data_IF_987586077856
#
_entry.id   IF_987586077856
#
_cell.length_a   1.000
_cell.length_b   1.000
_cell.length_c   1.000
_cell.angle_alpha   90.00
_cell.angle_beta   90.00
_cell.angle_gamma   90.00
#
_symmetry.space_group_name_H-M   'P 1'
#
loop_
_entity.id
_entity.type
_entity.pdbx_description
1 polymer ?
#
# COMPACT_ATOMS: atom_id res chain seq x y z
N UNK A 1 -9.94 -0.85 22.65
CA UNK A 1 -9.47 0.09 21.19
C UNK A 1 -8.47 1.34 21.32
N UNK A 2 -8.71 2.21 22.74
CA UNK A 2 -8.10 2.97 23.07
C UNK A 2 -6.37 2.48 22.47
N UNK A 3 -6.54 1.43 23.51
CA UNK A 3 -4.67 0.90 23.47
C UNK A 3 -4.09 0.95 22.21
N UNK A 4 -4.81 0.67 20.83
CA UNK A 4 -3.73 0.45 19.79
C UNK A 4 -3.61 1.80 18.93
N UNK A 5 -4.03 2.75 19.64
CA UNK A 5 -4.07 3.97 19.28
C UNK A 5 -3.21 4.93 19.79
N UNK A 6 -2.88 4.95 21.02
CA UNK A 6 -2.15 5.51 21.94
C UNK A 6 -0.88 6.46 21.73
N UNK A 7 -0.16 5.05 20.65
CA UNK A 7 0.65 5.74 19.78
C UNK A 7 1.03 7.00 19.23
N UNK A 8 -0.29 6.60 17.99
CA UNK A 8 -0.58 7.72 16.86
C UNK A 8 -1.25 9.06 17.95
N UNK A 9 -2.20 8.99 18.90
CA UNK A 9 -2.27 10.23 20.07
C UNK A 9 -1.11 10.95 20.61
N UNK A 10 -0.10 10.09 21.26
CA UNK A 10 1.29 11.14 21.46
C UNK A 10 2.09 11.38 20.43
N UNK A 11 1.78 10.78 19.10
CA UNK A 11 2.94 11.20 17.72
C UNK A 11 1.82 12.56 17.72
N UNK A 12 1.08 12.63 17.66
CA UNK A 12 -0.08 13.81 16.91
C UNK A 12 0.03 14.59 17.56
N UNK A 13 0.04 14.74 19.15
CA UNK A 13 0.13 15.87 19.59
C UNK A 13 1.90 16.55 19.56
N UNK A 14 2.65 15.55 19.74
CA UNK A 14 4.01 16.14 19.62
C UNK A 14 4.03 16.52 18.16
N UNK A 15 3.95 15.91 16.91
CA UNK A 15 3.61 16.64 15.46
C UNK A 15 3.58 18.07 15.42
N UNK A 16 2.16 17.91 15.95
CA UNK A 16 1.20 19.14 15.96
C UNK A 16 2.11 20.51 16.89
N UNK A 17 2.58 19.94 18.02
CA UNK A 17 3.25 20.69 18.78
C UNK A 17 4.63 21.15 17.70
N UNK A 18 5.31 19.95 16.89
CA UNK A 18 6.28 20.49 16.36
C UNK A 18 5.73 21.60 15.28
N UNK A 19 4.89 20.83 14.59
CA UNK A 19 4.47 22.13 13.26
C UNK A 19 4.16 24.01 13.73
N UNK A 20 3.30 23.87 14.84
CA UNK A 20 3.08 25.09 15.75
C UNK A 20 4.74 25.71 15.71
N UNK A 21 5.10 25.19 16.25
CA UNK A 21 7.20 25.68 16.87
C UNK A 21 7.50 26.08 15.63
N UNK A 22 7.62 24.93 14.68
CA UNK A 22 8.50 25.21 13.46
C UNK A 22 7.52 26.07 12.30
N UNK A 23 6.38 26.69 12.46
CA UNK A 23 5.74 27.73 11.74
C UNK A 23 5.67 29.40 12.34
N UNK A 24 5.49 29.26 13.73
CA UNK A 24 6.32 30.67 14.23
C UNK A 24 7.94 30.74 14.33
N UNK A 25 8.81 29.96 14.09
CA UNK A 25 10.32 29.94 13.53
C UNK A 25 9.89 30.64 12.12
N UNK A 26 9.82 30.19 11.21
CA UNK A 26 10.01 30.05 9.81
C UNK A 26 9.49 31.32 9.73
N UNK A 27 7.76 32.03 10.07
CA UNK A 27 7.39 33.25 9.81
C UNK A 27 6.48 33.71 11.10
N UNK A 28 6.88 34.40 12.08
CA UNK A 28 6.17 35.19 13.13
C UNK A 28 4.75 34.69 13.05
N UNK A 29 3.46 33.93 13.31
CA UNK A 29 1.83 34.06 13.35
C UNK A 29 1.39 32.64 12.64
N UNK A 30 1.97 32.10 11.71
CA UNK A 30 1.94 31.48 10.81
C UNK A 30 1.81 30.02 11.65
N UNK A 31 1.83 29.78 12.96
CA UNK A 31 2.24 28.53 13.57
C UNK A 31 0.66 27.72 13.77
N UNK A 32 0.00 28.64 14.04
CA UNK A 32 -1.76 27.55 13.59
C UNK A 32 -1.90 26.90 11.99
N UNK A 33 -2.00 28.14 11.38
CA UNK A 33 -1.79 27.52 9.69
C UNK A 33 -1.30 26.13 9.64
N UNK A 34 0.07 26.03 9.95
CA UNK A 34 0.99 25.05 9.93
C UNK A 34 0.10 23.85 10.43
N UNK A 35 -0.37 24.16 11.84
CA UNK A 35 -0.89 22.91 12.64
C UNK A 35 -2.40 22.38 11.79
N UNK A 36 -3.08 23.45 11.39
CA UNK A 36 -4.07 22.93 10.70
C UNK A 36 -3.52 22.45 8.90
N UNK A 37 -2.86 22.31 8.32
CA UNK A 37 -2.30 22.04 7.23
C UNK A 37 -1.54 20.28 7.37
N UNK A 38 -1.12 20.75 8.97
CA UNK A 38 -0.65 19.13 9.08
C UNK A 38 -1.53 18.59 9.85
N UNK A 39 -2.84 18.88 9.93
CA UNK A 39 -3.70 17.59 10.47
C UNK A 39 -4.52 17.54 8.66
N UNK A 40 -5.23 18.25 7.84
CA UNK A 40 -5.69 17.80 7.37
C UNK A 40 -5.19 17.13 6.44
N UNK A 41 -3.48 17.17 6.39
CA UNK A 41 -2.38 16.17 5.74
C UNK A 41 -2.59 14.67 6.38
N UNK A 42 -2.59 14.77 7.71
CA UNK A 42 -2.98 13.67 8.43
C UNK A 42 -4.26 12.37 8.15
N UNK A 43 -5.07 13.74 7.81
CA UNK A 43 -6.34 12.92 8.25
C UNK A 43 -6.63 12.14 6.33
N UNK A 44 -5.75 13.27 5.22
CA UNK A 44 -5.77 12.71 3.81
C UNK A 44 -5.07 11.34 4.35
N UNK A 45 -4.20 11.14 3.96
CA UNK A 45 -3.11 10.30 4.51
C UNK A 45 -3.80 8.98 4.99
N UNK A 46 -4.87 9.38 6.55
CA UNK A 46 -5.33 8.28 6.57
C UNK A 46 -6.79 7.71 5.63
N UNK A 47 -7.00 8.70 5.02
CA UNK A 47 -8.35 8.42 4.09
C UNK A 47 -7.55 7.60 2.72
N UNK A 48 -6.56 8.33 1.98
CA UNK A 48 -6.04 7.89 1.14
C UNK A 48 -5.25 6.14 1.25
N UNK A 49 -4.40 6.05 2.70
CA UNK A 49 -4.12 4.94 3.23
C UNK A 49 -5.02 3.59 3.81
N UNK A 50 -6.00 3.71 3.58
CA UNK A 50 -6.94 3.01 4.17
C UNK A 50 -6.66 1.61 3.87
N UNK A 51 -6.76 1.27 2.35
CA UNK A 51 -6.63 0.08 1.39
C UNK A 51 -5.35 -0.33 2.12
N UNK A 52 -4.15 0.01 2.34
CA UNK A 52 -2.78 -0.33 2.23
C UNK A 52 -2.77 -0.98 4.06
N UNK A 53 -3.79 -0.27 4.66
CA UNK A 53 -3.58 -1.10 6.35
C UNK A 53 -4.48 -2.36 6.21
N UNK A 54 -5.23 -2.61 5.05
CA UNK A 54 -6.06 -3.69 5.08
C UNK A 54 -5.06 -4.58 4.32
N UNK A 55 -4.25 -4.42 2.85
CA UNK A 55 -2.85 -5.25 2.38
C UNK A 55 -1.95 -5.66 3.49
N UNK A 56 -1.43 -4.80 4.11
CA UNK A 56 -0.24 -4.69 5.39
C UNK A 56 -1.35 -6.24 6.22
N UNK A 57 -2.65 -5.34 6.56
CA UNK A 57 -2.94 -6.31 7.64
C UNK A 57 -2.99 -7.93 6.93
N UNK A 58 -3.25 -8.51 5.85
CA UNK A 58 -3.52 -10.04 5.58
C UNK A 58 -2.10 -10.32 5.52
N UNK A 59 -0.63 -9.97 4.97
CA UNK A 59 0.18 -10.37 4.87
C UNK A 59 1.17 -10.45 6.37
N UNK A 60 0.74 -9.20 7.27
CA UNK A 60 1.17 -10.09 8.48
C UNK A 60 0.35 -10.46 9.38
N UNK A 61 -0.69 -11.55 8.91
CA UNK A 61 -1.46 -12.32 9.78
C UNK A 61 -0.37 -13.97 9.56
N UNK A 62 -0.30 -13.93 8.26
CA UNK A 62 0.81 -14.49 7.73
C UNK A 62 2.38 -14.89 8.49
N UNK A 63 2.50 -13.75 8.65
CA UNK A 63 3.84 -13.93 9.32
C UNK A 63 3.88 -14.49 10.72
N UNK A 64 5.18 -14.93 11.16
CA UNK A 64 5.72 -15.32 12.56
C UNK A 64 6.13 -14.25 13.34
N UNK A 65 5.01 -14.35 14.24
CA UNK A 65 5.40 -13.45 15.45
C UNK A 65 6.06 -12.04 15.71
N UNK A 66 7.78 -13.11 15.78
CA UNK A 66 8.56 -12.03 15.71
C UNK A 66 9.00 -11.12 14.34
N UNK A 67 8.56 -11.72 13.51
CA UNK A 67 8.56 -11.12 12.19
C UNK A 67 7.20 -9.68 12.28
N UNK A 68 6.31 -9.87 12.47
CA UNK A 68 5.23 -9.29 12.89
C UNK A 68 5.52 -8.17 13.83
N UNK A 69 6.33 -8.27 14.96
CA UNK A 69 6.72 -7.27 15.90
C UNK A 69 8.01 -6.33 15.58
N UNK A 70 8.60 -6.70 14.58
CA UNK A 70 9.94 -6.19 13.57
C UNK A 70 9.31 -5.07 13.03
N UNK A 71 8.48 -5.60 12.07
CA UNK A 71 7.33 -4.91 10.72
C UNK A 71 6.83 -3.94 12.27
N UNK A 72 6.29 -3.92 12.93
CA UNK A 72 5.46 -3.00 13.57
C UNK A 72 6.43 -2.08 14.76
N UNK A 73 7.54 -2.18 15.02
CA UNK A 73 8.91 -1.31 15.43
C UNK A 73 9.33 -0.76 14.19
N UNK A 74 10.31 -1.66 13.59
CA UNK A 74 11.26 -0.89 12.98
C UNK A 74 10.38 -0.46 11.43
N UNK A 75 9.40 -1.45 10.80
CA UNK A 75 8.81 -0.60 9.93
C UNK A 75 7.80 0.76 9.72
N UNK A 76 7.97 1.20 11.41
CA UNK A 76 7.51 2.46 11.58
C UNK A 76 8.38 3.59 11.46
N UNK A 77 9.35 3.51 11.27
CA UNK A 77 10.65 4.26 11.24
C UNK A 77 10.80 4.60 9.75
N UNK A 78 10.89 3.35 9.12
CA UNK A 78 10.90 3.04 7.57
C UNK A 78 9.83 3.62 6.86
N UNK A 79 8.37 3.75 7.57
CA UNK A 79 7.40 4.25 7.06
C UNK A 79 7.09 5.91 7.41
N UNK A 80 7.70 6.27 8.48
CA UNK A 80 7.48 7.81 9.11
C UNK A 80 8.68 8.24 8.68
N UNK A 81 10.08 8.03 8.40
CA UNK A 81 11.62 8.74 7.85
C UNK A 81 11.55 8.27 6.46
N UNK A 82 11.74 6.71 6.24
CA UNK A 82 12.35 6.32 5.22
C UNK A 82 11.33 6.51 4.01
N UNK A 83 9.87 6.43 3.97
CA UNK A 83 9.17 6.60 2.85
C UNK A 83 8.80 8.32 2.51
N UNK A 84 8.19 8.57 3.63
CA UNK A 84 7.86 10.13 3.55
C UNK A 84 8.91 11.62 3.42
N UNK A 85 10.42 11.02 3.84
CA UNK A 85 11.31 11.66 4.08
C UNK A 85 12.98 11.15 3.00
N UNK A 86 13.04 10.40 3.01
CA UNK A 86 14.35 9.62 2.51
C UNK A 86 14.18 9.41 1.26
N UNK A 87 12.88 8.51 1.11
CA UNK A 87 12.78 7.80 -0.80
C UNK A 87 12.42 8.99 -1.34
N UNK A 88 11.78 10.00 -1.01
CA UNK A 88 11.02 11.24 -2.31
C UNK A 88 12.88 11.77 -2.66
N UNK A 89 14.04 12.14 -1.49
CA UNK A 89 15.09 12.90 -1.71
C UNK A 89 16.06 11.84 -2.35
N UNK A 90 16.15 10.27 -2.31
CA UNK A 90 16.88 9.33 -3.09
C UNK A 90 16.22 9.47 -4.37
N UNK A 91 14.89 9.19 -4.69
CA UNK A 91 14.25 9.21 -5.91
C UNK A 91 14.63 10.64 -7.11
N UNK A 92 15.02 11.72 -6.56
CA UNK A 92 15.20 12.87 -6.83
C UNK A 92 16.21 12.90 -7.06
N UNK A 93 17.11 12.69 -6.18
CA UNK A 93 18.45 12.46 -6.27
C UNK A 93 19.43 11.52 -7.88
N UNK A 94 18.34 10.80 -7.86
CA UNK A 94 18.79 9.82 -8.93
C UNK A 94 18.24 9.94 -10.67
N UNK A 95 17.08 11.04 -10.24
CA UNK A 95 16.79 10.91 -11.49
C UNK A 95 16.94 12.68 -11.94
N UNK A 96 17.60 13.58 -11.07
CA UNK A 96 17.81 14.62 -11.09
C UNK A 96 19.49 15.03 -11.03
N UNK A 97 19.96 13.25 -10.75
CA UNK A 97 21.41 13.39 -11.19
C UNK A 97 22.18 14.31 -9.89
N UNK A 98 21.40 14.69 -8.78
CA UNK A 98 22.01 15.57 -8.02
C UNK A 98 22.52 14.19 -6.64
N UNK A 99 23.43 14.80 -6.23
CA UNK A 99 24.24 13.78 -4.85
C UNK A 99 22.88 14.45 -3.68
N UNK A 100 22.47 12.77 -2.47
CA UNK A 100 21.40 13.35 -1.68
C UNK A 100 21.48 14.13 -0.80
N UNK A 101 22.72 14.62 -0.58
CA UNK A 101 23.15 15.98 0.08
C UNK A 101 22.51 17.48 0.04
N UNK A 102 22.81 16.94 -1.79
CA UNK A 102 22.30 18.32 -2.68
C UNK A 102 20.48 18.44 -2.66
N UNK A 103 19.87 17.34 -2.75
CA UNK A 103 18.46 17.10 -2.91
C UNK A 103 18.32 17.33 -1.43
N UNK A 104 18.72 16.80 -0.15
CA UNK A 104 18.24 17.21 0.71
C UNK A 104 18.02 18.83 1.14
N UNK A 105 19.83 19.39 0.91
CA UNK A 105 19.56 20.90 0.98
C UNK A 105 18.39 21.63 0.03
N UNK A 106 18.41 21.32 -0.70
CA UNK A 106 17.33 22.03 -1.66
C UNK A 106 15.92 21.73 -0.80
N UNK A 107 15.37 20.68 -0.87
CA UNK A 107 14.17 20.47 0.04
C UNK A 107 14.28 21.29 1.45
N UNK A 108 15.19 21.65 2.17
CA UNK A 108 15.08 22.54 3.59
C UNK A 108 15.11 23.87 3.16
N UNK A 109 15.66 24.48 2.13
CA UNK A 109 15.79 25.33 1.57
C UNK A 109 15.10 26.67 0.72
N UNK A 110 15.24 25.65 -0.63
CA UNK A 110 14.39 25.48 -1.92
C UNK A 110 12.93 25.13 -1.80
N UNK A 111 12.04 25.21 -1.40
CA UNK A 111 10.84 24.02 -1.52
C UNK A 111 10.32 24.16 -3.21
N UNK A 112 10.32 25.34 -3.81
CA UNK A 112 9.99 25.28 -5.41
C UNK A 112 10.78 25.22 -6.01
N UNK A 113 11.64 24.60 -6.20
CA UNK A 113 13.09 23.98 -6.66
C UNK A 113 13.07 22.15 -5.97
N UNK A 114 12.56 22.04 -5.14
CA UNK A 114 12.82 20.59 -4.94
C UNK A 114 11.09 20.05 -5.01
N UNK A 115 10.43 20.78 -5.14
CA UNK A 115 8.81 20.73 -5.90
C UNK A 115 8.62 20.42 -7.35
N UNK A 116 9.59 21.10 -8.19
CA UNK A 116 9.95 20.88 -9.55
C UNK A 116 10.36 19.91 -9.84
N UNK A 117 11.59 19.37 -9.11
CA UNK A 117 12.42 18.14 -9.59
C UNK A 117 11.69 17.25 -9.23
N UNK A 118 10.58 16.91 -8.11
CA UNK A 118 10.20 16.14 -7.55
C UNK A 118 8.79 15.85 -8.70
N UNK A 119 7.89 16.78 -9.53
CA UNK A 119 7.10 16.63 -10.48
C UNK A 119 7.83 16.48 -11.71
N UNK A 120 8.81 16.82 -11.73
CA UNK A 120 9.91 15.96 -13.23
C UNK A 120 10.03 14.46 -13.00
N UNK A 121 9.88 14.05 -11.72
CA UNK A 121 10.23 12.48 -11.72
C UNK A 121 9.16 12.01 -11.56
N UNK A 122 7.94 12.33 -11.46
CA UNK A 122 6.66 12.05 -11.30
C UNK A 122 6.65 10.62 -12.02
N UNK A 123 6.29 11.18 -12.98
CA UNK A 123 5.85 9.88 -14.28
C UNK A 123 6.88 8.70 -14.16
N UNK A 124 8.11 8.29 -14.21
CA UNK A 124 8.91 6.95 -13.52
C UNK A 124 8.30 6.59 -12.78
N UNK A 125 8.07 7.63 -11.27
CA UNK A 125 7.80 6.85 -10.12
C UNK A 125 6.49 6.39 -10.12
N UNK A 126 5.77 6.84 -10.17
CA UNK A 126 3.98 6.37 -10.58
C UNK A 126 4.08 4.59 -11.67
N UNK A 127 4.69 5.17 -12.43
CA UNK A 127 4.81 3.80 -13.65
C UNK A 127 5.45 2.43 -12.74
N UNK A 128 6.75 2.92 -11.81
CA UNK A 128 7.10 1.88 -11.10
C UNK A 128 6.67 1.30 -10.32
N UNK A 129 5.61 1.84 -9.43
CA UNK A 129 4.58 1.59 -8.31
C UNK A 129 3.78 0.77 -9.09
N UNK A 130 3.48 1.46 -9.66
CA UNK A 130 1.94 0.81 -10.63
C UNK A 130 2.26 -0.31 -11.83
N UNK A 131 3.59 -0.35 -12.17
CA UNK A 131 3.63 -1.59 -12.77
C UNK A 131 4.06 -2.85 -11.61
N UNK A 132 4.75 -2.62 -10.67
CA UNK A 132 4.73 -3.45 -9.49
C UNK A 132 3.37 -3.46 -8.75
N UNK A 133 2.19 -2.97 -8.69
CA UNK A 133 1.02 -3.34 -8.61
C UNK A 133 0.16 -3.68 -9.34
N UNK A 134 0.13 -3.70 -10.14
CA UNK A 134 -0.14 -4.56 -11.70
C UNK A 134 0.14 -5.84 -11.34
N UNK A 135 1.16 -5.95 -11.68
CA UNK A 135 1.91 -7.33 -11.13
C UNK A 135 1.33 -7.85 -9.89
N UNK A 136 1.17 -7.24 -9.00
CA UNK A 136 0.65 -7.69 -7.20
C UNK A 136 -0.92 -8.43 -7.85
N UNK A 137 -1.64 -7.46 -8.87
CA UNK A 137 -3.13 -8.01 -9.08
C UNK A 137 -3.27 -8.69 -9.80
N UNK A 138 -2.56 -8.88 -10.78
CA UNK A 138 -2.98 -9.87 -11.67
C UNK A 138 -2.47 -11.52 -11.43
N UNK A 139 -1.03 -11.26 -10.69
CA UNK A 139 -0.86 -12.56 -9.61
C UNK A 139 -1.60 -13.11 -8.72
N UNK A 140 -2.24 -12.54 -8.40
CA UNK A 140 -3.42 -12.65 -7.60
C UNK A 140 -4.49 -13.49 -8.35
N UNK A 141 -5.18 -12.45 -9.18
CA UNK A 141 -6.32 -12.95 -9.91
C UNK A 141 -6.28 -14.34 -10.40
N UNK A 142 -4.84 -14.85 -11.13
CA UNK A 142 -4.36 -15.72 -12.19
C UNK A 142 -4.35 -16.75 -11.04
N UNK A 143 -4.18 -16.73 -10.04
CA UNK A 143 -4.15 -17.77 -8.42
C UNK A 143 -5.69 -19.03 -8.75
N UNK A 144 -5.17 -19.92 -9.61
CA UNK A 144 -5.93 -21.33 -9.49
C UNK A 144 -6.77 -22.06 -8.28
N UNK A 145 -5.80 -21.74 -7.48
CA UNK A 145 -5.85 -22.37 -5.84
C UNK A 145 -7.15 -21.67 -5.00
N UNK A 146 -7.71 -20.27 -5.27
CA UNK A 146 -8.95 -19.76 -4.98
C UNK A 146 -10.17 -20.45 -5.16
N UNK A 147 -11.06 -21.03 -4.34
CA UNK A 147 -12.10 -21.67 -4.09
C UNK A 147 -13.45 -20.23 -3.67
N UNK A 148 -12.58 -18.88 -3.71
CA UNK A 148 -13.63 -18.29 -3.55
C UNK A 148 -13.85 -17.22 -4.55
N UNK A 149 -14.80 -16.90 -4.84
CA UNK A 149 -15.11 -15.36 -6.35
C UNK A 149 -15.43 -14.39 -5.39
N UNK A 150 -15.69 -13.19 -5.71
CA UNK A 150 -16.15 -12.09 -5.07
C UNK A 150 -17.12 -11.76 -6.49
N UNK A 151 -16.27 -11.35 -7.53
CA UNK A 151 -17.21 -10.90 -8.66
C UNK A 151 -16.93 -11.83 -9.66
N UNK A 152 -17.53 -13.02 -9.88
CA UNK A 152 -17.81 -14.36 -10.27
C UNK A 152 -17.15 -14.41 -11.66
N UNK A 153 -18.06 -13.00 -12.61
CA UNK A 153 -17.81 -13.47 -14.01
C UNK A 153 -16.68 -12.42 -14.09
N UNK A 154 -15.94 -12.33 -13.67
CA UNK A 154 -14.36 -11.40 -14.09
C UNK A 154 -13.37 -12.35 -13.34
N UNK A 155 -13.73 -12.54 -12.32
CA UNK A 155 -12.72 -13.74 -11.42
C UNK A 155 -12.34 -14.70 -12.03
N UNK A 156 -13.63 -15.44 -12.04
CA UNK A 156 -13.42 -16.77 -12.50
C UNK A 156 -13.28 -17.25 -14.29
N UNK A 157 -13.12 -16.04 -15.21
CA UNK A 157 -12.53 -16.24 -16.45
C UNK A 157 -10.96 -15.88 -16.36
N UNK A 158 -10.58 -14.76 -15.39
CA UNK A 158 -9.05 -14.88 -15.18
C UNK A 158 -8.49 -15.90 -14.45
N UNK A 159 -8.91 -16.63 -13.91
CA UNK A 159 -8.58 -17.73 -12.82
C UNK A 159 -8.12 -18.59 -13.97
N UNK A 160 -8.60 -19.24 -14.78
CA UNK A 160 -8.37 -19.88 -15.92
C UNK A 160 -7.01 -19.56 -17.09
N UNK A 161 -7.23 -18.35 -17.02
CA UNK A 161 -5.32 -17.85 -17.67
C UNK A 161 -4.00 -18.53 -17.06
N UNK A 162 -4.44 -18.95 -15.94
CA UNK A 162 -3.24 -19.75 -15.10
C UNK A 162 -2.40 -20.88 -15.70
N UNK A 163 -3.34 -21.36 -17.09
CA UNK A 163 -2.49 -22.51 -17.63
C UNK A 163 -1.74 -21.63 -18.57
N UNK A 164 -1.76 -20.74 -18.81
CA UNK A 164 -0.26 -20.02 -19.98
C UNK A 164 0.84 -19.13 -18.74
N UNK A 165 1.76 -19.85 -19.01
CA UNK A 165 2.79 -19.49 -17.81
C UNK A 165 3.47 -17.96 -18.43
N UNK A 166 3.62 -17.21 -17.26
CA UNK A 166 4.07 -15.66 -17.18
C UNK A 166 2.96 -14.95 -18.21
N UNK A 167 1.31 -15.32 -18.28
CA UNK A 167 0.66 -14.24 -18.70
C UNK A 167 0.46 -12.67 -18.41
N UNK A 168 0.86 -13.08 -17.04
CA UNK A 168 0.54 -11.76 -15.91
C UNK A 168 1.75 -11.02 -16.47
N UNK A 169 3.04 -11.90 -16.95
CA UNK A 169 4.45 -10.07 -17.44
C UNK A 169 3.69 -9.89 -19.08
N UNK A 170 3.34 -10.63 -19.60
CA UNK A 170 2.77 -10.30 -20.70
C UNK A 170 1.77 -9.18 -20.89
N UNK A 171 0.38 -9.39 -20.07
CA UNK A 171 -0.29 -8.23 -20.12
C UNK A 171 -0.12 -6.86 -19.26
N UNK A 172 1.07 -7.38 -18.38
CA UNK A 172 1.92 -6.31 -17.61
C UNK A 172 2.60 -5.32 -18.74
N UNK A 173 3.55 -6.09 -19.33
CA UNK A 173 4.34 -5.65 -20.62
C UNK A 173 3.47 -4.65 -21.51
N UNK A 174 2.19 -5.35 -21.96
CA UNK A 174 1.46 -4.73 -23.01
C UNK A 174 0.66 -3.99 -22.40
N UNK A 175 0.36 -3.51 -20.85
CA UNK A 175 0.03 -2.58 -20.55
C UNK A 175 1.15 -1.23 -20.18
N UNK A 176 2.20 -1.35 -20.16
CA UNK A 176 3.42 -0.29 -20.26
C UNK A 176 3.25 0.40 -21.56
N UNK A 177 3.34 -0.55 -22.58
CA UNK A 177 3.50 0.14 -24.05
C UNK A 177 2.05 0.18 -24.53
N UNK A 178 1.00 0.18 -24.00
CA UNK A 178 0.02 1.23 -23.81
C UNK A 178 0.08 2.27 -23.11
N UNK A 179 0.58 2.37 -22.11
CA UNK A 179 0.88 4.03 -21.40
C UNK A 179 2.20 4.76 -22.01
N UNK A 180 2.85 4.37 -22.58
CA UNK A 180 4.08 4.78 -23.21
C UNK A 180 3.56 5.51 -24.52
N UNK A 181 2.47 5.45 -25.26
CA UNK A 181 1.88 6.04 -26.68
C UNK A 181 1.50 7.52 -25.85
N UNK A 182 1.15 7.31 -24.73
CA UNK A 182 0.48 9.02 -23.92
C UNK A 182 1.38 9.44 -23.47
N UNK A 183 2.53 9.03 -23.07
CA UNK A 183 3.55 10.11 -22.18
C UNK A 183 4.48 10.68 -23.36
N UNK A 184 4.47 12.23 -23.04
CA UNK A 184 5.42 13.05 -23.69
C UNK A 184 7.09 11.47 -24.25
N UNK A 185 7.54 12.63 -25.94
CA UNK A 185 8.92 11.63 -26.18
C UNK A 185 9.85 11.83 -25.49
N UNK A 186 10.42 12.80 -24.54
CA UNK A 186 11.57 12.66 -23.43
C UNK A 186 11.27 11.91 -22.42
N UNK A 187 10.44 12.04 -21.70
CA UNK A 187 10.06 10.83 -20.89
C UNK A 187 9.76 9.77 -21.17
N UNK A 188 9.74 8.85 -21.98
CA UNK A 188 9.08 7.92 -22.45
C UNK A 188 10.30 6.73 -22.20
N UNK A 189 11.46 6.54 -22.30
CA UNK A 189 12.51 5.88 -22.11
C UNK A 189 12.87 5.79 -20.43
N UNK A 190 12.34 6.75 -19.70
CA UNK A 190 12.67 7.12 -18.27
C UNK A 190 11.20 5.92 -17.58
N UNK A 191 10.25 6.27 -18.20
CA UNK A 191 8.66 5.82 -18.03
C UNK A 191 9.12 4.46 -18.64
N UNK A 192 9.87 3.71 -19.11
CA UNK A 192 9.52 2.62 -20.18
C UNK A 192 10.85 1.43 -19.11
N UNK A 193 11.91 2.13 -18.79
CA UNK A 193 12.83 1.65 -17.48
C UNK A 193 12.33 1.66 -16.61
N UNK A 194 11.63 2.58 -16.11
CA UNK A 194 11.14 2.60 -14.53
C UNK A 194 9.95 1.36 -14.41
N UNK A 195 9.10 1.51 -15.51
CA UNK A 195 8.04 0.53 -15.54
C UNK A 195 8.98 -1.25 -15.65
N UNK A 196 9.60 -1.14 -16.49
CA UNK A 196 10.25 -2.86 -16.63
C UNK A 196 11.23 -2.80 -15.26
N UNK A 197 11.69 -2.10 -14.67
CA UNK A 197 12.29 -1.96 -13.25
C UNK A 197 11.14 -2.38 -12.11
N UNK A 198 9.79 -2.08 -12.47
CA UNK A 198 8.75 -2.57 -10.99
C UNK A 198 8.51 -3.94 -11.58
N UNK A 199 8.75 -4.16 -12.81
CA UNK A 199 8.07 -5.98 -12.97
C UNK A 199 9.25 -6.88 -12.72
N UNK A 200 10.23 -6.32 -12.88
CA UNK A 200 11.02 -7.11 -11.97
C UNK A 200 12.07 -7.36 -11.09
N UNK A 201 11.46 -6.34 -10.26
CA UNK A 201 11.41 -5.95 -8.78
C UNK A 201 9.99 -7.03 -7.87
N UNK A 202 9.09 -6.81 -8.66
CA UNK A 202 7.81 -7.53 -8.04
C UNK A 202 8.47 -9.37 -8.19
N UNK A 203 8.74 -9.88 -9.51
CA UNK A 203 9.49 -10.85 -9.91
C UNK A 203 10.41 -11.52 -9.29
N UNK A 204 11.67 -10.77 -9.09
CA UNK A 204 12.51 -10.71 -7.82
C UNK A 204 11.89 -11.37 -6.23
N UNK A 205 11.39 -10.22 -6.05
CA UNK A 205 10.68 -10.51 -4.92
C UNK A 205 9.78 -11.96 -4.32
N UNK A 206 8.52 -11.72 -5.53
CA UNK A 206 8.08 -13.16 -5.55
C UNK A 206 8.74 -14.49 -5.44
N UNK A 207 9.48 -14.78 -6.35
CA UNK A 207 10.70 -15.61 -6.67
C UNK A 207 11.23 -16.03 -5.58
N UNK A 208 11.89 -14.90 -5.22
CA UNK A 208 12.54 -15.09 -4.22
C UNK A 208 11.66 -15.66 -2.46
N UNK A 209 10.42 -15.10 -2.32
CA UNK A 209 9.45 -15.71 -1.90
C UNK A 209 9.21 -17.46 -1.53
N UNK A 210 8.92 -17.72 -2.87
CA UNK A 210 8.74 -19.02 -3.39
C UNK A 210 9.47 -20.18 -3.03
N UNK A 211 11.06 -19.56 -3.70
CA UNK A 211 12.44 -19.93 -2.94
C UNK A 211 12.84 -20.50 -1.82
N UNK A 212 12.27 -19.25 -0.91
CA UNK A 212 12.12 -19.84 0.60
C UNK A 212 10.97 -20.46 1.00
N UNK A 213 9.78 -20.22 0.64
CA UNK A 213 8.81 -21.14 1.35
C UNK A 213 9.04 -22.11 0.76
N UNK A 214 9.92 -23.06 -0.71
CA UNK A 214 10.21 -24.40 -0.67
C UNK A 214 11.85 -24.81 -0.05
N UNK A 215 12.30 -24.14 0.46
CA UNK A 215 13.61 -24.33 1.10
C UNK A 215 13.38 -24.59 2.28
N UNK A 216 12.24 -23.69 2.87
CA UNK A 216 12.05 -24.49 4.16
C UNK A 216 10.60 -25.66 4.46
N UNK A 217 10.11 -25.75 3.89
CA UNK A 217 9.64 -26.68 3.56
C UNK A 217 9.92 -28.19 3.68
N UNK A 218 11.42 -28.52 2.55
CA UNK A 218 12.24 -28.95 2.55
C UNK A 218 13.09 -29.24 3.59
N UNK A 219 13.57 -28.13 4.67
CA UNK A 219 14.36 -28.47 5.59
C UNK A 219 13.28 -28.75 6.86
N UNK A 220 12.04 -28.58 6.84
CA UNK A 220 10.76 -28.96 7.76
C UNK A 220 10.80 -30.35 7.63
N UNK A 221 10.43 -30.95 6.46
CA UNK A 221 10.94 -32.15 6.30
C UNK A 221 11.97 -33.32 6.84
N UNK A 222 13.04 -32.37 7.09
CA UNK A 222 14.46 -32.91 6.88
C UNK A 222 14.66 -32.66 8.27
N UNK A 223 14.12 -31.84 9.58
CA UNK A 223 14.68 -31.64 10.67
C UNK A 223 13.73 -30.66 11.19
N UNK A 224 13.69 -31.32 12.79
CA UNK A 224 12.83 -30.60 13.95
C UNK A 224 13.33 -28.96 14.54
N UNK A 225 12.46 -28.03 14.66
CA UNK A 225 12.36 -26.60 15.03
C UNK A 225 13.84 -25.53 14.75
N UNK A 226 13.78 -25.06 14.07
CA UNK A 226 14.62 -23.72 13.90
C UNK A 226 14.45 -22.84 12.54
N UNK A 227 14.01 -22.94 11.67
CA UNK A 227 13.95 -22.05 10.37
C UNK A 227 13.17 -21.17 9.51
N UNK A 228 12.32 -20.50 10.86
CA UNK A 228 11.18 -19.53 10.89
C UNK A 228 12.10 -18.20 10.37
N UNK A 229 13.52 -17.71 10.19
CA UNK A 229 13.82 -16.49 9.78
C UNK A 229 14.01 -15.97 8.38
N UNK A 230 14.20 -16.75 7.73
CA UNK A 230 14.39 -16.27 6.30
C UNK A 230 12.99 -15.30 5.46
N UNK A 231 12.11 -16.27 5.64
CA UNK A 231 11.00 -16.15 4.88
C UNK A 231 10.11 -14.70 5.44
N UNK A 232 10.03 -14.84 7.03
CA UNK A 232 9.42 -13.14 7.83
C UNK A 232 10.64 -12.34 7.36
N UNK A 233 11.78 -12.13 6.69
CA UNK A 233 12.62 -11.03 5.73
C UNK A 233 12.16 -10.27 4.97
N UNK A 234 11.66 -11.47 3.96
CA UNK A 234 11.26 -11.19 2.21
C UNK A 234 9.97 -10.81 2.71
N UNK A 235 9.17 -11.39 3.53
CA UNK A 235 7.90 -11.30 3.87
C UNK A 235 7.78 -9.36 4.53
N UNK A 236 8.93 -8.98 4.51
CA UNK A 236 9.56 -7.79 5.60
C UNK A 236 9.34 -6.62 4.53
N UNK A 237 10.31 -6.98 3.67
CA UNK A 237 11.02 -6.02 2.49
C UNK A 237 9.55 -6.17 1.08
N UNK A 238 8.70 -7.36 1.44
CA UNK A 238 7.56 -7.24 0.28
C UNK A 238 6.65 -5.73 0.62
N UNK A 239 6.33 -6.55 2.07
CA UNK A 239 5.45 -5.29 2.40
C UNK A 239 6.16 -3.79 3.08
N UNK A 240 7.26 -3.39 2.87
CA UNK A 240 7.72 -2.59 2.74
C UNK A 240 7.97 -1.76 1.73
N UNK A 241 8.18 -2.28 0.48
CA UNK A 241 8.14 -1.82 -0.98
C UNK A 241 6.81 -1.23 -1.68
N UNK A 242 5.58 -2.38 -0.89
CA UNK A 242 4.22 -2.06 -1.05
C UNK A 242 3.76 -0.87 -0.92
N UNK A 243 4.27 -0.67 0.89
CA UNK A 243 3.99 0.71 1.64
C UNK A 243 4.69 1.92 0.92
N UNK A 244 6.09 1.61 -0.35
CA UNK A 244 6.18 2.61 -0.76
C UNK A 244 5.55 3.04 -1.68
N UNK A 245 5.27 1.98 -2.23
CA UNK A 245 4.39 2.43 -4.01
C UNK A 245 3.48 3.08 -4.00
N UNK A 246 2.60 3.05 -2.38
CA UNK A 246 1.53 3.69 -1.74
C UNK A 246 1.81 4.99 -1.62
N UNK A 247 3.13 5.22 -0.57
CA UNK A 247 3.23 6.41 -0.14
C UNK A 247 3.90 7.42 -1.13
N UNK A 248 4.05 7.57 -2.00
CA UNK A 248 4.70 8.51 -2.77
C UNK A 248 3.56 9.14 -3.39
N UNK A 249 2.46 8.77 -3.64
CA UNK A 249 1.21 9.88 -4.39
C UNK A 249 1.25 10.64 -2.90
N UNK A 250 0.61 10.31 -2.13
CA UNK A 250 0.74 10.92 -0.77
C UNK A 250 1.83 12.29 -0.56
N UNK A 251 3.14 11.97 -1.11
CA UNK A 251 3.64 12.85 -0.71
C UNK A 251 3.55 13.87 -1.98
N UNK A 252 3.48 13.82 -3.19
CA UNK A 252 3.44 14.32 -4.26
C UNK A 252 1.61 15.43 -4.07
N UNK A 253 0.60 14.62 -3.79
CA UNK A 253 -0.06 15.25 -3.38
C UNK A 253 -0.40 16.29 -2.39
N UNK A 254 0.63 16.08 -0.90
CA UNK A 254 0.28 17.03 0.09
C UNK A 254 1.36 18.09 -0.65
N UNK A 255 2.24 18.21 -1.49
CA UNK A 255 3.15 19.74 -2.27
C UNK A 255 2.00 20.36 -2.98
N UNK A 256 0.43 19.93 -3.52
CA UNK A 256 -0.31 20.58 -2.88
C UNK A 256 -1.04 21.78 -2.66
N UNK A 257 -0.74 21.12 -1.16
CA UNK A 257 -1.40 21.82 0.38
C UNK A 257 -0.31 22.76 0.95
N UNK A 258 0.64 21.94 0.80
CA UNK A 258 1.77 23.02 1.45
C UNK A 258 3.34 22.73 0.79
N UNK A 259 3.94 23.81 0.47
CA UNK A 259 5.40 23.81 -0.02
C UNK A 259 6.48 23.28 0.99
N UNK A 260 6.03 23.03 2.38
CA UNK A 260 6.88 23.17 3.09
C UNK A 260 7.35 21.60 4.05
N UNK A 261 8.13 20.80 3.21
CA UNK A 261 8.63 19.72 3.65
C UNK A 261 8.45 19.19 5.13
N UNK A 262 8.91 20.19 5.92
CA UNK A 262 9.03 19.39 7.57
C UNK A 262 7.23 19.72 7.78
N UNK A 263 5.98 20.13 7.34
CA UNK A 263 4.84 20.28 7.57
C UNK A 263 4.18 19.22 7.01
N UNK A 264 4.40 19.20 5.65
CA UNK A 264 3.96 17.72 4.82
C UNK A 264 4.65 16.33 6.05
N UNK A 265 6.02 16.26 5.86
CA UNK A 265 6.53 15.01 6.90
C UNK A 265 5.88 14.92 8.30
N UNK A 266 5.29 15.77 9.28
CA UNK A 266 4.89 15.97 9.99
C UNK A 266 3.05 14.86 10.03
N UNK A 267 2.61 15.93 8.82
CA UNK A 267 1.48 15.55 8.70
C UNK A 267 1.20 14.41 8.19
N UNK A 268 1.71 13.62 6.96
CA UNK A 268 2.19 12.60 6.34
C UNK A 268 2.34 11.48 7.47
N UNK A 269 3.28 11.62 8.63
CA UNK A 269 3.66 10.78 9.88
C UNK A 269 2.63 10.48 10.62
N UNK A 270 1.97 11.95 11.41
CA UNK A 270 0.82 11.24 12.01
C UNK A 270 -0.24 10.23 11.17
N UNK A 271 -0.37 10.60 10.15
CA UNK A 271 -1.26 9.80 9.39
C UNK A 271 -1.05 8.45 9.29
N UNK A 272 0.17 7.99 8.92
CA UNK A 272 1.00 6.79 8.84
C UNK A 272 1.03 5.78 10.56
N UNK A 273 1.06 7.01 11.31
CA UNK A 273 0.93 6.18 12.58
C UNK A 273 -0.45 5.78 13.02
N UNK A 274 -1.62 6.55 12.58
CA UNK A 274 -3.16 5.54 12.58
C UNK A 274 -3.23 4.35 11.67
N UNK A 275 -2.80 4.87 10.31
CA UNK A 275 -2.82 4.02 9.36
C UNK A 275 -2.37 2.16 10.08
N UNK A 276 -1.05 2.49 11.01
CA UNK A 276 -0.44 1.06 11.09
C UNK A 276 -1.46 1.00 12.47
N UNK A 277 -1.46 1.56 13.44
CA UNK A 277 -2.84 1.37 14.48
C UNK A 277 -3.89 0.43 13.89
N UNK A 278 -4.10 1.09 13.00
CA UNK A 278 -5.19 0.08 12.07
C UNK A 278 -4.92 -0.89 11.46
N UNK A 279 -3.51 -1.42 11.41
CA UNK A 279 -2.88 -2.60 10.27
C UNK A 279 -2.91 -3.32 11.71
N UNK A 280 -2.15 -2.75 12.73
CA UNK A 280 -2.19 -3.89 14.39
C UNK A 280 -3.49 -4.50 14.47
N UNK A 281 -4.93 -3.02 14.68
CA UNK A 281 -5.99 -3.89 15.27
C UNK A 281 -6.80 -4.85 14.59
N UNK A 282 -7.13 -4.82 12.74
CA UNK A 282 -7.14 -5.82 11.92
C UNK A 282 -6.65 -7.13 12.31
N UNK A 283 -5.53 -6.97 12.34
CA UNK A 283 -4.57 -8.30 12.53
C UNK A 283 -4.90 -8.87 13.96
N UNK A 284 -4.99 -7.89 15.09
CA UNK A 284 -4.84 -8.82 16.37
C UNK A 284 -6.57 -9.42 16.56
N UNK A 285 -7.40 -8.88 16.01
CA UNK A 285 -8.97 -8.80 16.13
C UNK A 285 -9.53 -10.16 15.42
N UNK A 286 -8.32 -10.37 14.44
CA UNK A 286 -8.71 -11.31 12.99
C UNK A 286 -10.02 -11.19 12.62
N UNK A 287 -9.82 -9.80 12.38
CA UNK A 287 -11.30 -9.38 11.53
C UNK A 287 -11.14 -9.77 10.11
N UNK A 288 -10.14 -10.00 9.44
CA UNK A 288 -10.00 -9.74 8.03
C UNK A 288 -10.75 -11.95 7.86
N UNK A 289 -10.64 -12.64 8.58
CA UNK A 289 -11.08 -13.88 8.33
C UNK A 289 -12.66 -14.13 9.14
N UNK A 290 -13.00 -13.15 9.07
CA UNK A 290 -14.72 -13.09 9.10
C UNK A 290 -15.03 -12.04 8.23
N UNK A 291 -14.25 -11.99 7.05
CA UNK A 291 -15.14 -11.44 6.05
C UNK A 291 -14.67 -11.64 4.82
N UNK A 292 -15.68 -12.93 3.83
CA UNK A 292 -14.75 -13.61 3.05
C UNK A 292 -14.40 -13.19 1.60
N UNK A 293 -14.86 -12.03 1.49
CA UNK A 293 -14.37 -10.96 0.53
C UNK A 293 -13.70 -9.59 0.51
N UNK A 294 -13.26 -9.86 1.67
CA UNK A 294 -12.37 -8.29 2.11
C UNK A 294 -10.37 -8.27 1.55
N UNK A 295 -10.42 -9.38 1.22
CA UNK A 295 -9.00 -10.02 0.46
C UNK A 295 -9.43 -9.65 -1.09
N UNK A 296 -10.45 -9.96 -1.82
CA UNK A 296 -10.64 -9.46 -2.85
C UNK A 296 -10.75 -7.97 -3.10
N UNK A 297 -11.52 -7.53 -2.18
CA UNK A 297 -12.00 -5.95 -2.28
C UNK A 297 -10.48 -5.23 -2.27
N UNK A 298 -9.27 -5.67 -1.48
CA UNK A 298 -7.76 -4.89 -1.14
C UNK A 298 -7.71 -5.43 -2.35
N UNK A 299 -7.59 -6.73 -2.75
CA UNK A 299 -6.75 -6.78 -4.34
C UNK A 299 -7.55 -5.68 -5.69
N UNK A 300 -8.45 -6.13 -5.93
CA UNK A 300 -9.13 -4.70 -6.96
C UNK A 300 -8.93 -3.69 -6.40
N UNK A 301 -8.92 -2.85 -5.58
CA UNK A 301 -8.18 -1.59 -4.56
C UNK A 301 -6.98 -1.09 -4.94
N UNK A 302 -6.01 -2.34 -5.12
CA UNK A 302 -4.59 -2.40 -5.80
C UNK A 302 -4.54 -2.12 -6.92
N UNK A 303 -5.29 -3.14 -7.90
CA UNK A 303 -5.45 -3.14 -9.04
C UNK A 303 -5.85 -1.64 -9.95
N UNK A 304 -7.13 -1.59 -9.18
CA UNK A 304 -7.88 -0.08 -9.31
C UNK A 304 -6.77 1.03 -9.55
N UNK A 305 -5.86 1.54 -8.25
CA UNK A 305 -5.09 1.68 -8.04
C UNK A 305 -3.78 2.06 -8.98
N UNK A 306 -3.21 0.69 -9.22
CA UNK A 306 -2.65 0.35 -10.59
C UNK A 306 -2.90 1.26 -11.97
N UNK A 307 -3.97 0.98 -12.16
CA UNK A 307 -4.40 1.70 -13.69
C UNK A 307 -4.48 3.11 -13.03
N UNK A 308 -4.32 4.30 -12.22
CA UNK A 308 -4.89 5.14 -11.95
C UNK A 308 -3.36 5.92 -11.55
N UNK A 309 -2.29 4.89 -11.15
CA UNK A 309 -1.39 5.55 -11.17
C UNK A 309 -0.58 5.87 -12.67
N UNK A 310 -1.04 4.66 -13.32
CA UNK A 310 -0.13 4.60 -15.13
C UNK A 310 -1.23 5.40 -16.19
N UNK A 311 -2.22 6.16 -15.24
CA UNK A 311 -2.86 7.25 -15.99
C UNK A 311 -2.50 8.49 -15.75
N UNK A 312 -1.97 8.32 -14.48
CA UNK A 312 -1.06 9.61 -13.73
C UNK A 312 0.06 9.95 -14.43
N UNK A 313 0.72 9.37 -14.89
CA UNK A 313 1.85 9.23 -15.65
C UNK A 313 1.45 10.42 -16.93
N UNK A 314 0.26 10.24 -17.43
CA UNK A 314 0.16 11.84 -18.47
C UNK A 314 -1.16 12.77 -18.11
N UNK A 315 -1.87 12.35 -17.03
CA UNK A 315 -2.94 13.26 -16.50
C UNK A 315 -3.03 13.04 -14.81
N UNK A 316 -2.17 14.14 -13.85
CA UNK A 316 -2.49 14.58 -12.34
C UNK A 316 -3.39 14.02 -12.35
N UNK A 317 -3.95 12.87 -11.61
CA UNK A 317 -5.11 12.48 -10.95
C UNK A 317 -5.27 13.19 -9.01
N UNK A 318 -6.23 13.59 -9.06
CA UNK A 318 -6.61 13.61 -7.83
C UNK A 318 -6.08 13.20 -6.68
N UNK A 319 -5.93 12.76 -5.73
CA UNK A 319 -5.45 12.24 -4.69
C UNK A 319 -6.80 11.23 -3.68
N UNK A 320 -7.91 12.34 -3.46
CA UNK A 320 -9.37 11.77 -3.09
C UNK A 320 -10.18 11.06 -4.48
N UNK A 321 -9.88 10.90 -5.58
CA UNK A 321 -10.28 10.21 -6.17
C UNK A 321 -9.44 8.74 -6.32
N UNK A 322 -8.03 8.78 -5.85
CA UNK A 322 -7.43 7.48 -6.17
C UNK A 322 -7.45 6.61 -4.53
N UNK A 323 -7.46 7.54 -3.93
CA UNK A 323 -8.12 6.46 -2.63
C UNK A 323 -9.44 6.47 -1.96
N UNK A 324 -10.44 7.75 -2.64
CA UNK A 324 -11.86 7.08 -2.85
C UNK A 324 -12.43 5.85 -3.37
N UNK A 325 -11.72 5.58 -4.66
CA UNK A 325 -11.91 4.03 -5.28
C UNK A 325 -11.06 3.10 -4.19
N UNK A 326 -10.49 3.15 -3.89
CA UNK A 326 -9.42 1.97 -2.87
C UNK A 326 -10.65 1.99 -1.70
N UNK A 327 -10.72 2.89 -0.99
CA UNK A 327 -11.69 2.88 0.27
C UNK A 327 -13.21 2.38 -0.48
N UNK A 328 -14.02 2.83 -1.59
CA UNK A 328 -14.99 1.71 -2.35
C UNK A 328 -14.64 0.80 -2.48
N UNK A 329 -13.90 0.32 -3.22
CA UNK A 329 -13.75 -1.80 -3.29
C UNK A 329 -13.84 -2.17 -1.41
N UNK A 330 -13.17 -2.06 -1.24
CA UNK A 330 -12.99 -2.04 0.53
C UNK A 330 -13.98 -2.46 1.14
N UNK A 331 -15.28 -1.05 0.89
CA UNK A 331 -16.20 -0.96 1.88
C UNK A 331 -17.36 -2.04 0.98
N UNK A 332 -17.34 -1.87 -0.51
CA UNK A 332 -18.31 -2.74 -1.02
C UNK A 332 -17.68 -3.93 -0.54
N UNK A 333 -16.49 -4.30 -0.72
CA UNK A 333 -16.16 -6.58 0.17
C UNK A 333 -16.44 -6.30 1.25
N UNK A 334 -16.33 -5.58 2.19
CA UNK A 334 -16.76 -5.98 3.44
C UNK A 334 -18.73 -5.27 3.77
N UNK A 335 -19.49 -5.02 3.04
CA UNK A 335 -20.41 -5.01 3.05
C UNK A 335 -21.09 -6.33 2.76
N UNK A 336 -20.57 -6.69 1.39
CA UNK A 336 -20.59 -8.11 0.68
C UNK A 336 -20.52 -9.21 1.72
N UNK A 337 -19.84 -9.36 2.08
CA UNK A 337 -19.06 -10.03 3.53
C UNK A 337 -20.31 -9.98 4.30
N UNK A 338 -20.41 -9.09 5.17
CA UNK A 338 -21.84 -8.73 5.83
C UNK A 338 -23.09 -9.43 5.71
N UNK A 339 -23.41 -9.27 4.19
CA UNK A 339 -24.62 -9.82 3.75
C UNK A 339 -24.41 -11.46 3.64
N UNK A 340 -23.28 -11.58 3.06
CA UNK A 340 -22.96 -12.84 3.05
C UNK A 340 -23.17 -14.30 4.38
N UNK A 341 -22.34 -13.43 5.60
CA UNK A 341 -22.46 -14.09 6.50
C UNK A 341 -23.80 -14.01 7.01
N UNK A 342 -24.77 -13.08 7.05
CA UNK A 342 -26.28 -13.15 7.87
C UNK A 342 -26.93 -13.92 6.80
N UNK A 343 -27.00 -14.24 5.43
CA UNK A 343 -27.40 -15.29 4.73
C UNK A 343 -27.16 -16.59 5.38
N UNK A 344 -25.98 -17.14 5.60
CA UNK A 344 -25.60 -18.17 5.63
C UNK A 344 -25.90 -19.16 7.26
N UNK A 345 -25.57 -17.77 8.20
CA UNK A 345 -26.67 -17.66 9.66
C UNK A 345 -28.03 -18.08 9.45
N UNK A 346 -29.13 -17.76 8.41
CA UNK A 346 -30.04 -17.49 8.26
C UNK A 346 -30.36 -18.62 7.70
N UNK A 347 -29.52 -19.27 6.49
CA UNK A 347 -30.10 -21.47 6.23
C UNK A 347 -29.74 -22.05 7.44
N UNK A 348 -28.43 -21.85 8.34
CA UNK A 348 -28.41 -22.76 9.32
C UNK A 348 -29.18 -23.11 10.36
N UNK A 349 -29.97 -21.36 10.88
CA UNK A 349 -31.17 -21.34 11.36
C UNK A 349 -32.29 -22.29 11.00
N UNK A 350 -32.43 -22.23 9.61
CA UNK A 350 -33.65 -22.99 9.34
C UNK A 350 -33.31 -24.72 8.61
N UNK A 351 -32.40 -25.08 8.56
CA UNK A 351 -31.98 -26.51 8.63
C UNK A 351 -32.39 -26.89 9.84
N UNK A 352 -31.74 -26.34 10.96
CA UNK A 352 -31.68 -27.01 12.47
C UNK A 352 -32.87 -26.84 12.97
N UNK A 353 -33.51 -26.05 12.00
CA UNK A 353 -35.42 -25.73 12.89
C UNK A 353 -35.96 -26.98 11.90
N UNK A 354 -35.85 -27.58 10.61
CA UNK A 354 -36.05 -28.39 10.19
C UNK A 354 -36.04 -30.11 10.37
N UNK A 355 -34.83 -29.86 11.08
CA UNK A 355 -34.04 -31.08 11.37
C UNK A 355 -34.73 -31.61 12.87
N UNK A 356 -34.86 -30.49 13.87
CA UNK A 356 -35.64 -30.81 14.83
C UNK A 356 -37.18 -30.81 14.91
N UNK A 357 -37.40 -30.66 13.73
CA UNK A 357 -39.01 -31.10 13.22
C UNK A 357 -38.79 -32.47 12.96
N UNK A 358 -38.29 -33.15 12.35
CA UNK A 358 -37.57 -34.45 11.89
C UNK A 358 -37.92 -35.38 12.75
N UNK A 359 -37.05 -34.98 14.24
CA UNK A 359 -36.77 -35.91 15.22
C UNK A 359 -37.64 -36.12 16.30
N UNK A 360 -38.96 -34.88 15.96
CA UNK A 360 -40.21 -35.17 17.24
C UNK A 360 -41.10 -35.32 16.42
N UNK A 361 -40.81 -36.37 15.05
CA UNK A 361 -42.16 -36.66 13.99
C UNK A 361 -42.36 -38.02 14.12
#
# INVERSE_FOLDING_TARGET
MLEYFLGSYIVTIVGLIGAYLWGEHVHSGTGLACVFIALVLGVLEISLSFDNAVVNAMKLEKMSHKWRMRFLTWGIIIAVFGMRFLFPILVVSIFAKLSMLQVANIALTNADKYAYYLHQTHAPIVTFGGMFLVMLFLNYFFDHQKDVHWIKWIEAPLSHLDHIKGIEIVISLFMLLATQNFVPTEQKIHVMIAGISGIITYLMIDGFTHYLERHEEMRLAKCTAGAVGCTGLVSFLYLELIDASFSLDGVLGAFALSKDIIIISIGLAIGAMFVRSLTIMLVEKKTLKQFLYLEHGAHWAIGALACLMLVSTVKEIPEIVTGGIGLGFILAALASSILHNKKQERLLAQEKSEGQTEENA
#
